data_IF_880270319091
#
_entry.id   IF_880270319091
#
_cell.length_a   1.000
_cell.length_b   1.000
_cell.length_c   1.000
_cell.angle_alpha   90.00
_cell.angle_beta   90.00
_cell.angle_gamma   90.00
#
_symmetry.space_group_name_H-M   'P 1'
#
loop_
_entity.id
_entity.type
_entity.pdbx_description
1 polymer ?
#
# COMPACT_ATOMS: atom_id res chain seq x y z
N UNK A 1 48.61 -26.02 -33.35
CA UNK A 1 48.70 -25.95 -32.07
C UNK A 1 47.84 -24.87 -31.83
N UNK A 2 46.57 -24.60 -30.95
CA UNK A 2 45.84 -23.74 -31.06
C UNK A 2 45.99 -22.68 -30.38
N UNK A 3 46.71 -21.51 -30.51
CA UNK A 3 46.97 -20.14 -29.35
C UNK A 3 45.42 -19.50 -28.59
N UNK A 4 45.52 -20.04 -27.18
CA UNK A 4 44.50 -19.51 -26.64
C UNK A 4 44.58 -17.96 -26.29
N UNK A 5 43.71 -17.13 -27.03
CA UNK A 5 43.40 -16.05 -26.78
C UNK A 5 43.04 -15.31 -25.49
N UNK A 6 43.95 -14.93 -24.01
CA UNK A 6 43.27 -14.60 -23.09
C UNK A 6 42.80 -13.47 -23.22
N UNK A 7 41.81 -13.16 -22.24
CA UNK A 7 41.00 -11.63 -21.68
C UNK A 7 41.80 -10.68 -21.37
N UNK A 8 42.28 -9.74 -22.20
CA UNK A 8 42.95 -8.52 -21.63
C UNK A 8 42.24 -7.89 -20.37
N UNK A 9 43.60 -7.29 -19.13
CA UNK A 9 42.28 -6.52 -18.26
C UNK A 9 41.78 -5.22 -18.95
N UNK A 10 42.53 -4.28 -19.98
CA UNK A 10 41.85 -3.09 -20.73
C UNK A 10 40.39 -3.56 -21.31
N UNK A 11 40.12 -4.89 -21.95
CA UNK A 11 38.76 -5.36 -22.24
C UNK A 11 37.92 -5.09 -21.10
N UNK A 12 38.18 -5.84 -20.02
CA UNK A 12 37.13 -5.72 -18.82
C UNK A 12 36.90 -4.72 -18.34
N UNK A 13 38.34 -3.20 -18.30
CA UNK A 13 37.83 -2.12 -17.60
C UNK A 13 37.31 -1.21 -18.15
N UNK A 14 36.70 -0.83 -19.85
CA UNK A 14 36.13 -0.31 -20.74
C UNK A 14 34.78 -1.07 -20.41
N UNK A 15 34.39 -2.51 -19.99
CA UNK A 15 32.92 -3.31 -19.74
C UNK A 15 32.36 -2.35 -18.45
N UNK A 16 33.41 -2.67 -17.42
CA UNK A 16 32.76 -1.96 -16.34
C UNK A 16 32.42 -0.71 -16.51
N UNK A 17 33.54 0.41 -17.00
CA UNK A 17 33.08 1.83 -16.94
C UNK A 17 31.90 1.94 -17.79
N UNK A 18 31.50 1.05 -19.05
CA UNK A 18 30.05 1.11 -19.64
C UNK A 18 29.06 1.01 -18.73
N UNK A 19 29.48 -0.27 -17.85
CA UNK A 19 27.96 -0.91 -16.96
C UNK A 19 28.14 0.00 -15.96
N UNK A 20 29.10 1.06 -15.31
CA UNK A 20 29.15 2.03 -14.21
C UNK A 20 28.28 3.37 -14.52
N UNK A 21 27.73 3.60 -15.97
CA UNK A 21 27.48 4.53 -16.91
C UNK A 21 25.78 4.36 -16.61
N UNK A 22 25.70 3.39 -17.29
CA UNK A 22 24.10 2.47 -17.05
C UNK A 22 23.57 2.58 -15.83
N UNK A 23 24.06 1.49 -15.02
CA UNK A 23 23.89 1.81 -13.45
C UNK A 23 23.39 3.35 -12.73
N UNK A 24 24.26 4.61 -13.35
CA UNK A 24 24.16 5.38 -12.22
C UNK A 24 22.38 5.65 -12.71
N UNK A 25 21.87 5.58 -14.35
CA UNK A 25 20.94 6.50 -14.65
C UNK A 25 19.72 5.44 -14.20
N UNK A 26 20.10 4.16 -14.26
CA UNK A 26 18.86 2.88 -14.27
C UNK A 26 18.54 2.84 -12.94
N UNK A 27 18.96 3.14 -11.82
CA UNK A 27 18.75 2.75 -10.34
C UNK A 27 17.41 3.92 -10.14
N UNK A 28 18.01 5.12 -10.32
CA UNK A 28 16.85 6.11 -10.06
C UNK A 28 15.49 5.91 -10.52
N UNK A 29 15.41 5.15 -11.91
CA UNK A 29 14.34 5.05 -12.79
C UNK A 29 13.71 3.92 -12.31
N UNK A 30 14.80 3.13 -12.27
CA UNK A 30 13.86 1.67 -11.94
C UNK A 30 13.24 1.45 -10.61
N UNK A 31 13.87 2.50 -9.51
CA UNK A 31 13.01 2.47 -8.31
C UNK A 31 11.73 3.15 -8.13
N UNK A 32 11.89 4.94 -9.10
CA UNK A 32 10.35 5.34 -9.40
C UNK A 32 9.48 4.26 -9.72
N UNK A 33 10.21 3.64 -10.91
CA UNK A 33 8.91 2.50 -10.94
C UNK A 33 8.22 1.84 -10.04
N UNK A 34 9.32 1.10 -9.49
CA UNK A 34 8.55 0.01 -8.25
C UNK A 34 8.09 0.86 -7.14
N UNK A 35 8.17 1.95 -7.20
CA UNK A 35 7.35 3.01 -6.12
C UNK A 35 5.59 3.22 -6.62
N UNK A 36 5.29 3.54 -7.84
CA UNK A 36 4.49 3.15 -8.55
C UNK A 36 3.57 1.93 -8.72
N UNK A 37 4.63 1.00 -8.66
CA UNK A 37 3.59 -0.20 -9.02
C UNK A 37 3.35 -0.61 -7.66
N UNK A 38 4.28 -0.28 -6.60
CA UNK A 38 3.37 -0.15 -4.91
C UNK A 38 2.02 0.67 -4.90
N UNK A 39 2.29 1.56 -5.12
CA UNK A 39 1.37 2.82 -4.87
C UNK A 39 -0.22 1.88 -6.14
N UNK A 40 0.11 1.31 -6.64
CA UNK A 40 -1.19 0.81 -7.62
C UNK A 40 -1.51 -0.40 -6.96
N UNK A 41 -0.99 -1.41 -6.82
CA UNK A 41 -0.95 -2.04 -5.82
C UNK A 41 -2.23 -2.08 -4.62
N UNK A 42 -1.34 -1.03 -3.88
CA UNK A 42 -2.11 -0.27 -2.55
C UNK A 42 -3.68 0.26 -3.05
N UNK A 43 -3.70 0.90 -3.45
CA UNK A 43 -4.83 1.11 -4.49
C UNK A 43 -6.09 0.11 -4.87
N UNK A 44 -5.51 -0.52 -5.67
CA UNK A 44 -5.99 -1.79 -5.57
C UNK A 44 -6.48 -2.70 -4.96
N UNK A 45 -5.72 -2.92 -3.71
CA UNK A 45 -5.63 -3.16 -1.96
C UNK A 45 -6.98 -2.37 -0.78
N UNK A 46 -6.45 -1.12 -1.14
CA UNK A 46 -7.82 -0.43 -0.64
C UNK A 46 -9.12 -0.68 -1.23
N UNK A 47 -9.42 -0.70 -2.30
CA UNK A 47 -10.61 -0.91 -3.08
C UNK A 47 -10.97 -2.09 -2.58
N UNK A 48 -10.33 -3.49 -2.54
CA UNK A 48 -10.31 -4.40 -2.42
C UNK A 48 -11.28 -4.54 -1.04
N UNK A 49 -10.44 -3.65 -0.07
CA UNK A 49 -10.93 -3.53 1.32
C UNK A 49 -12.33 -3.03 1.63
N UNK A 50 -12.74 -1.77 0.96
CA UNK A 50 -13.89 -1.52 0.43
C UNK A 50 -14.97 -1.60 0.36
N UNK A 51 -15.01 -2.71 -1.06
CA UNK A 51 -16.06 -3.77 -1.18
C UNK A 51 -16.06 -5.41 -0.58
N UNK A 52 -14.80 -5.33 0.37
CA UNK A 52 -15.09 -6.41 1.20
C UNK A 52 -15.97 -5.98 2.45
N UNK A 53 -15.59 -4.47 2.90
CA UNK A 53 -16.49 -4.30 4.02
C UNK A 53 -17.66 -3.89 3.84
N UNK A 54 -18.13 -3.32 2.42
CA UNK A 54 -19.57 -2.93 1.98
C UNK A 54 -20.29 -4.86 1.66
N UNK A 55 -19.81 -5.74 1.48
CA UNK A 55 -20.38 -7.07 1.34
C UNK A 55 -20.36 -7.88 2.66
N UNK A 56 -19.61 -7.53 3.70
CA UNK A 56 -20.04 -7.60 4.77
C UNK A 56 -21.06 -7.14 6.01
N UNK A 57 -21.13 -5.43 5.28
CA UNK A 57 -22.61 -5.09 5.95
C UNK A 57 -23.70 -5.26 5.12
N UNK A 58 -23.89 -5.85 4.22
CA UNK A 58 -25.16 -5.88 3.50
C UNK A 58 -25.62 -7.65 4.01
N UNK A 59 -24.60 -8.38 3.70
CA UNK A 59 -24.64 -9.66 4.56
C UNK A 59 -24.93 -9.58 5.71
N UNK A 60 -24.76 -8.70 6.91
CA UNK A 60 -25.20 -8.37 8.61
C UNK A 60 -26.56 -7.37 8.53
N UNK A 61 -26.94 -7.02 7.71
CA UNK A 61 -27.98 -5.39 7.58
C UNK A 61 -28.99 -5.71 9.08
N UNK A 62 -29.34 -6.84 9.05
CA UNK A 62 -30.44 -6.76 10.00
C UNK A 62 -30.08 -7.68 11.23
N UNK A 63 -29.16 -7.86 11.57
CA UNK A 63 -28.19 -8.90 12.40
C UNK A 63 -27.90 -7.68 13.80
N UNK A 64 -27.61 -8.56 15.03
CA UNK A 64 -27.39 -7.70 15.71
C UNK A 64 -25.91 -7.64 16.03
N UNK A 65 -25.02 -8.25 15.13
CA UNK A 65 -23.73 -8.49 14.81
C UNK A 65 -23.31 -7.13 14.64
N UNK A 66 -23.97 -6.17 13.79
CA UNK A 66 -23.57 -4.83 13.40
C UNK A 66 -23.53 -4.01 14.82
N UNK A 67 -24.12 -4.19 15.74
CA UNK A 67 -24.23 -2.99 16.68
C UNK A 67 -22.93 -2.59 17.26
N UNK A 68 -22.65 -1.57 17.08
CA UNK A 68 -21.78 -1.18 17.56
C UNK A 68 -20.34 -1.27 16.96
N UNK A 69 -19.85 -1.76 15.61
CA UNK A 69 -18.87 -1.98 14.77
C UNK A 69 -18.62 -0.63 13.88
N UNK A 70 -17.49 0.12 14.21
CA UNK A 70 -17.01 1.38 13.59
C UNK A 70 -15.99 1.55 12.60
N UNK A 71 -15.00 0.19 13.02
CA UNK A 71 -14.16 -0.29 12.32
C UNK A 71 -13.93 -1.41 11.62
N UNK A 72 -13.30 -1.89 10.71
CA UNK A 72 -12.90 -3.31 10.48
C UNK A 72 -11.20 -3.43 9.58
N UNK A 73 -10.79 -4.73 9.89
CA UNK A 73 -9.64 -4.81 9.19
C UNK A 73 -10.04 -6.00 8.15
N UNK A 74 -8.95 -5.20 6.95
CA UNK A 74 -9.00 -6.49 5.53
C UNK A 74 -7.43 -6.94 5.95
N UNK A 75 -7.64 -8.16 5.26
CA UNK A 75 -6.30 -8.94 5.20
C UNK A 75 -6.40 -9.20 3.92
N UNK A 76 -5.28 -9.09 3.16
CA UNK A 76 -5.17 -8.70 1.71
C UNK A 76 -4.96 -10.51 1.32
N UNK A 77 -4.07 -11.32 2.43
CA UNK A 77 -4.00 -12.42 1.81
C UNK A 77 -4.87 -13.55 1.79
N UNK A 78 -6.07 -13.09 2.85
CA UNK A 78 -7.36 -13.64 3.14
C UNK A 78 -8.21 -13.59 2.18
N UNK A 79 -8.08 -11.94 1.84
CA UNK A 79 -9.46 -11.36 1.01
C UNK A 79 -10.98 -11.31 2.54
N UNK A 80 -9.96 -11.59 3.64
CA UNK A 80 -11.14 -11.50 4.64
C UNK A 80 -11.19 -9.86 4.75
N UNK A 81 -12.85 -9.52 5.36
CA UNK A 81 -12.82 -8.37 6.05
C UNK A 81 -13.34 -9.17 7.35
N UNK A 82 -12.71 -8.79 8.55
CA UNK A 82 -13.30 -8.81 10.03
C UNK A 82 -13.71 -7.70 10.53
N UNK A 83 -15.00 -7.52 11.28
CA UNK A 83 -15.39 -6.49 11.76
C UNK A 83 -14.86 -6.38 13.36
N UNK A 84 -14.31 -5.27 13.29
CA UNK A 84 -14.11 -4.84 14.93
C UNK A 84 -15.13 -4.16 15.93
N UNK A 85 -14.98 -3.74 17.01
CA UNK A 85 -15.98 -3.03 17.92
C UNK A 85 -15.57 -1.97 17.90
N UNK A 86 -16.56 -1.01 18.58
CA UNK A 86 -15.86 0.45 18.73
C UNK A 86 -15.24 1.18 19.65
N UNK A 87 -13.95 1.26 19.05
CA UNK A 87 -13.06 2.20 20.06
C UNK A 87 -11.68 0.62 20.28
N UNK A 88 -11.45 -0.68 19.58
CA UNK A 88 -10.62 -1.09 19.54
C UNK A 88 -10.15 -0.63 18.10
N UNK A 89 -8.87 -0.08 18.83
CA UNK A 89 -7.78 0.70 17.42
C UNK A 89 -8.46 0.72 16.47
N UNK A 90 -9.15 2.68 17.34
CA UNK A 90 -8.53 3.69 16.63
C UNK A 90 -7.08 3.86 15.92
N UNK A 91 -6.45 3.69 15.10
CA UNK A 91 -5.03 4.01 15.40
C UNK A 91 -5.67 5.83 15.26
N UNK A 92 -5.08 6.20 16.53
CA UNK A 92 -5.44 7.89 17.07
C UNK A 92 -5.65 8.74 16.11
N UNK A 93 -6.55 9.21 16.61
CA UNK A 93 -6.98 10.53 16.03
C UNK A 93 -6.93 11.43 15.77
N UNK A 94 -5.50 12.09 14.97
CA UNK A 94 -4.39 13.11 15.11
C UNK A 94 -4.60 13.35 13.34
N UNK A 95 -5.23 14.08 13.14
CA UNK A 95 -4.87 15.26 12.51
C UNK A 95 -3.93 14.93 11.06
N UNK A 96 -4.01 14.44 10.08
CA UNK A 96 -4.36 14.99 8.65
C UNK A 96 -5.05 14.57 7.64
N UNK A 97 -6.34 14.11 7.12
CA UNK A 97 -6.35 13.57 6.34
C UNK A 97 -6.20 13.17 5.25
N UNK A 98 -5.64 11.73 5.48
CA UNK A 98 -5.22 11.61 3.86
C UNK A 98 -6.36 10.96 3.35
N UNK A 99 -6.26 11.74 2.03
CA UNK A 99 -7.52 12.31 1.16
C UNK A 99 -8.03 10.55 0.73
N UNK A 100 -9.40 10.55 1.39
CA UNK A 100 -10.20 9.32 0.52
C UNK A 100 -10.26 8.69 -0.22
N UNK A 101 -9.95 9.97 -1.39
CA UNK A 101 -10.31 8.92 -2.45
C UNK A 101 -9.15 8.69 -2.69
N UNK A 102 -8.48 7.40 -3.19
CA UNK A 102 -7.87 6.87 -3.44
C UNK A 102 -7.17 6.97 -5.02
N UNK A 103 -7.94 7.79 -5.64
CA UNK A 103 -7.27 8.12 -7.23
C UNK A 103 -6.70 9.30 -6.54
N UNK A 104 -6.39 10.04 -5.71
CA UNK A 104 -5.82 11.25 -5.60
C UNK A 104 -4.47 11.01 -4.54
N UNK A 105 -4.29 9.36 -4.27
CA UNK A 105 -3.02 9.20 -3.94
C UNK A 105 -1.83 9.10 -4.92
N UNK A 106 -0.77 9.39 -4.30
CA UNK A 106 0.59 9.17 -4.94
C UNK A 106 1.76 8.85 -4.24
N UNK A 107 3.00 8.22 -5.10
CA UNK A 107 4.03 7.73 -4.41
C UNK A 107 4.51 8.19 -3.17
N UNK A 108 4.07 9.50 -2.23
CA UNK A 108 4.12 10.42 -1.34
C UNK A 108 3.32 10.36 -0.70
N UNK A 109 2.02 10.20 -0.74
CA UNK A 109 1.25 9.57 0.13
C UNK A 109 1.19 9.35 1.41
N UNK A 110 1.35 10.38 2.42
CA UNK A 110 1.50 9.30 3.77
C UNK A 110 0.08 8.51 4.24
N UNK A 111 0.59 7.29 5.01
CA UNK A 111 0.00 6.20 5.39
C UNK A 111 -1.02 6.94 6.56
N UNK A 112 -0.62 7.20 7.42
CA UNK A 112 -1.36 7.69 8.63
C UNK A 112 -1.83 9.12 8.77
N UNK A 113 -0.56 10.00 8.64
CA UNK A 113 -0.81 11.32 9.03
C UNK A 113 0.14 11.73 7.88
N UNK A 114 0.07 13.66 8.09
CA UNK A 114 1.04 14.56 6.46
C UNK A 114 2.37 14.50 7.33
N UNK A 115 2.35 13.79 8.40
CA UNK A 115 3.54 13.89 9.29
C UNK A 115 4.21 12.56 9.37
N UNK A 116 3.68 11.49 8.46
CA UNK A 116 4.49 10.01 8.49
C UNK A 116 5.43 10.28 7.53
N UNK A 117 6.65 9.35 8.04
CA UNK A 117 7.78 9.17 7.73
C UNK A 117 7.61 8.05 6.11
N UNK A 118 6.47 7.36 6.36
CA UNK A 118 6.26 6.43 5.47
C UNK A 118 5.27 6.52 4.38
N UNK A 119 5.27 6.53 3.56
CA UNK A 119 4.33 6.79 2.05
C UNK A 119 4.36 6.19 1.63
N UNK A 120 3.15 5.45 0.68
CA UNK A 120 2.33 4.58 0.05
C UNK A 120 3.52 3.86 -1.15
N UNK A 121 4.77 4.80 -1.60
CA UNK A 121 4.99 4.27 -2.58
C UNK A 121 6.56 3.36 -1.77
N UNK A 122 6.89 2.72 -0.73
CA UNK A 122 7.17 2.56 -0.05
C UNK A 122 7.69 1.09 0.17
N UNK A 123 6.60 0.28 0.67
CA UNK A 123 5.78 -1.20 0.34
C UNK A 123 4.54 -1.27 -0.06
N UNK A 124 4.05 -2.42 -0.26
CA UNK A 124 3.20 -3.16 -0.37
C UNK A 124 2.57 -3.72 1.36
N UNK A 125 1.06 -2.85 1.98
CA UNK A 125 0.45 -3.17 2.73
C UNK A 125 -0.18 -4.37 2.86
N UNK A 126 -0.41 -5.41 3.99
CA UNK A 126 -0.86 -6.52 3.58
C UNK A 126 -2.37 -6.14 4.77
N UNK A 127 -2.62 -5.39 5.52
CA UNK A 127 -3.17 -5.26 6.63
C UNK A 127 -4.14 -3.71 5.91
N UNK A 128 -5.50 -3.28 5.76
CA UNK A 128 -5.87 -2.74 5.92
C UNK A 128 -7.00 -1.69 6.61
N UNK A 129 -7.30 -1.13 7.75
CA UNK A 129 -8.31 -1.21 8.58
C UNK A 129 -9.43 -0.12 8.21
N UNK A 130 -10.68 0.13 8.13
CA UNK A 130 -11.15 0.76 7.57
C UNK A 130 -12.17 1.22 8.41
N UNK A 131 -12.79 2.61 8.24
CA UNK A 131 -13.45 3.34 9.53
C UNK A 131 -14.77 3.76 8.88
N UNK A 132 -15.33 3.34 9.62
CA UNK A 132 -16.95 3.99 9.23
C UNK A 132 -17.46 4.88 10.70
N UNK A 133 -18.78 5.68 10.60
CA UNK A 133 -18.78 6.65 11.93
C UNK A 133 -20.11 6.28 11.73
N UNK A 134 -20.36 5.68 13.40
CA UNK A 134 -22.04 5.11 13.59
C UNK A 134 -22.30 4.19 12.31
N UNK A 135 -23.56 3.99 12.20
CA UNK A 135 -24.29 3.12 11.08
C UNK A 135 -23.43 2.84 9.57
N UNK A 136 -23.19 1.98 9.34
CA UNK A 136 -22.68 2.04 7.84
C UNK A 136 -23.43 2.26 6.69
N UNK A 137 -23.60 3.66 6.56
CA UNK A 137 -24.34 4.39 5.55
C UNK A 137 -23.75 4.24 3.76
N UNK A 138 -22.60 3.22 3.90
CA UNK A 138 -21.94 3.03 2.48
C UNK A 138 -20.51 4.31 2.46
N UNK A 139 -20.51 5.00 3.12
CA UNK A 139 -19.39 5.96 3.12
C UNK A 139 -18.04 5.70 4.28
N UNK A 140 -17.17 5.42 3.90
CA UNK A 140 -16.08 5.48 4.48
C UNK A 140 -15.12 6.57 4.68
N UNK A 141 -14.68 7.09 6.50
CA UNK A 141 -14.48 8.39 6.58
C UNK A 141 -12.70 7.95 6.73
N UNK A 142 -12.50 7.05 6.55
CA UNK A 142 -10.55 6.86 6.28
C UNK A 142 -10.49 5.46 6.25
N UNK A 143 -9.34 5.00 5.43
CA UNK A 143 -8.38 3.85 4.88
C UNK A 143 -7.15 4.19 5.86
N UNK A 144 -6.46 3.20 6.71
CA UNK A 144 -5.45 3.23 7.02
C UNK A 144 -4.71 1.77 7.05
N UNK A 145 -3.89 1.79 6.14
CA UNK A 145 -2.64 0.69 6.00
C UNK A 145 -2.02 0.01 7.40
N UNK A 146 -1.88 -1.00 7.56
CA UNK A 146 -0.88 -1.50 8.20
C UNK A 146 -0.46 -2.85 8.60
N UNK A 147 0.41 -2.90 8.76
CA UNK A 147 1.44 -4.17 8.83
C UNK A 147 1.51 -5.09 10.33
#
# INVERSE_FOLDING_TARGET
MCKKRGFTVAELLIVVAIIGVLVSVSIPVFTDHIKKARLATNQANARAAYAAAMAWYMENYNTDEQTYKDVGTYDVATGKFIPGYEGITQPSPYENEIDINIANWSVDSPIRNKNSKKCMGDKVFKKWDVNWNGSFDGTINSFTPYD
#
